data_IF_317290134539
#
_entry.id   IF_317290134539
#
_cell.length_a   1.000
_cell.length_b   1.000
_cell.length_c   1.000
_cell.angle_alpha   90.00
_cell.angle_beta   90.00
_cell.angle_gamma   90.00
#
_symmetry.space_group_name_H-M   'P 1'
#
loop_
_entity.id
_entity.type
_entity.pdbx_description
1 polymer ?
#
# COMPACT_ATOMS: atom_id res chain seq x y z
N UNK A 1 45.04 -23.65 -13.20
CA UNK A 1 44.97 -22.27 -12.47
C UNK A 1 46.03 -22.38 -11.84
N UNK A 2 47.22 -21.60 -11.67
CA UNK A 2 48.22 -21.68 -11.09
C UNK A 2 47.82 -21.46 -9.37
N UNK A 3 48.54 -22.40 -8.87
CA UNK A 3 48.74 -22.67 -7.27
C UNK A 3 49.83 -21.78 -6.67
N UNK A 4 49.24 -21.03 -5.35
CA UNK A 4 50.43 -20.26 -4.59
C UNK A 4 51.65 -20.66 -4.65
N UNK A 5 53.13 -20.37 -4.81
CA UNK A 5 54.53 -20.57 -4.88
C UNK A 5 54.73 -21.35 -3.31
N UNK A 6 54.62 -20.86 -2.34
CA UNK A 6 54.18 -21.76 -1.33
C UNK A 6 54.01 -23.07 -0.97
N UNK A 7 55.01 -24.06 -0.99
CA UNK A 7 54.62 -25.72 -1.22
C UNK A 7 53.53 -26.36 -0.14
N UNK A 8 53.36 -25.40 0.54
CA UNK A 8 52.27 -26.29 1.48
C UNK A 8 51.16 -25.75 1.64
N UNK A 9 50.68 -24.15 0.45
CA UNK A 9 49.46 -23.14 0.07
C UNK A 9 48.71 -24.09 -1.01
N UNK A 10 47.36 -24.91 -0.63
CA UNK A 10 46.89 -25.29 -1.82
C UNK A 10 45.97 -24.00 -2.24
N UNK A 11 46.04 -23.08 -1.78
CA UNK A 11 45.70 -21.40 -2.46
C UNK A 11 45.51 -21.23 -3.75
N UNK A 12 44.98 -20.64 -4.67
CA UNK A 12 45.38 -19.79 -5.88
C UNK A 12 46.18 -18.87 -6.09
N UNK A 13 47.51 -18.92 -7.03
CA UNK A 13 48.01 -17.71 -6.78
C UNK A 13 47.09 -16.45 -7.45
N UNK A 14 46.82 -15.57 -6.60
CA UNK A 14 46.76 -14.28 -7.47
C UNK A 14 47.54 -13.09 -7.13
N UNK A 15 48.37 -13.03 -6.77
CA UNK A 15 49.20 -11.97 -6.61
C UNK A 15 51.03 -12.09 -7.15
N UNK A 16 51.60 -10.95 -7.83
CA UNK A 16 52.97 -11.00 -8.01
C UNK A 16 53.18 -9.43 -8.69
N UNK A 17 54.52 -9.42 -8.96
CA UNK A 17 54.99 -8.31 -9.69
C UNK A 17 54.08 -7.43 -11.01
N UNK A 18 53.95 -6.17 -10.94
CA UNK A 18 53.19 -5.91 -11.68
C UNK A 18 53.59 -6.01 -13.52
N UNK A 19 53.10 -6.31 -14.22
CA UNK A 19 53.45 -7.41 -15.86
C UNK A 19 53.89 -8.40 -15.75
N UNK A 20 54.02 -9.17 -14.38
CA UNK A 20 54.05 -10.81 -13.92
C UNK A 20 53.16 -11.41 -14.16
N UNK A 21 53.70 -12.45 -14.03
CA UNK A 21 52.13 -14.17 -14.05
C UNK A 21 52.44 -13.77 -12.20
N UNK A 22 51.16 -14.15 -12.07
CA UNK A 22 50.82 -14.51 -9.95
C UNK A 22 51.35 -15.55 -9.91
N UNK A 23 52.40 -15.06 -8.87
CA UNK A 23 52.91 -16.87 -7.87
C UNK A 23 52.28 -16.77 -6.55
N UNK A 24 52.10 -16.16 -5.83
CA UNK A 24 51.52 -16.40 -4.44
C UNK A 24 50.06 -15.59 -4.42
N UNK A 25 49.45 -16.04 -3.32
CA UNK A 25 48.49 -15.77 -3.07
C UNK A 25 48.24 -14.67 -2.06
N UNK A 26 47.08 -13.92 -1.16
CA UNK A 26 47.14 -13.09 -0.65
C UNK A 26 47.68 -13.36 0.87
N UNK A 27 47.69 -14.00 1.55
CA UNK A 27 48.75 -14.50 2.70
C UNK A 27 49.60 -14.67 2.49
N UNK A 28 50.67 -14.93 1.51
CA UNK A 28 51.78 -15.38 1.12
C UNK A 28 52.56 -13.99 -0.25
N UNK A 29 51.49 -12.78 -0.23
CA UNK A 29 52.20 -11.78 -0.73
C UNK A 29 53.49 -11.12 -0.32
N UNK A 30 54.64 -10.33 -1.21
CA UNK A 30 55.39 -9.68 -0.56
C UNK A 30 54.70 -8.29 -0.37
N UNK A 31 55.43 -7.28 -0.06
CA UNK A 31 55.26 -5.91 -0.05
C UNK A 31 54.92 -5.29 -1.05
N UNK A 32 55.93 -5.46 -2.42
CA UNK A 32 55.67 -5.27 -4.09
C UNK A 32 55.10 -5.98 -4.87
N UNK A 33 54.15 -6.82 -4.30
CA UNK A 33 53.22 -7.86 -5.05
C UNK A 33 51.57 -7.41 -4.83
N UNK A 34 51.32 -7.12 -6.18
CA UNK A 34 49.97 -6.47 -6.56
C UNK A 34 49.06 -7.41 -6.96
N UNK A 35 47.62 -7.65 -6.82
CA UNK A 35 47.06 -8.36 -7.26
C UNK A 35 46.83 -8.03 -8.85
N UNK A 36 47.51 -9.22 -9.93
CA UNK A 36 47.54 -9.56 -11.34
C UNK A 36 46.96 -10.23 -11.98
N UNK A 37 46.48 -11.27 -11.09
CA UNK A 37 45.07 -12.06 -11.60
C UNK A 37 43.90 -11.86 -11.64
N UNK A 38 43.57 -10.78 -10.78
CA UNK A 38 41.92 -9.59 -10.89
C UNK A 38 42.03 -8.73 -11.15
N UNK A 39 41.21 -8.43 -12.10
CA UNK A 39 41.05 -6.86 -12.44
C UNK A 39 40.94 -6.16 -11.55
N UNK A 40 41.71 -5.01 -10.95
CA UNK A 40 41.78 -4.43 -9.98
C UNK A 40 41.75 -2.66 -10.37
N UNK A 41 41.19 -1.71 -9.99
CA UNK A 41 41.10 -0.34 -9.82
C UNK A 41 42.57 0.47 -10.22
N UNK A 42 42.92 1.74 -10.45
CA UNK A 42 44.34 1.87 -10.68
C UNK A 42 44.68 2.17 -9.17
N UNK A 43 44.32 2.09 -8.20
CA UNK A 43 44.08 2.21 -6.54
C UNK A 43 43.96 1.02 -5.74
N UNK A 44 44.15 -0.53 -6.78
CA UNK A 44 44.25 -1.25 -6.15
C UNK A 44 42.21 -1.73 -5.25
N UNK A 45 41.79 -1.54 -5.40
CA UNK A 45 40.81 -1.62 -5.23
C UNK A 45 39.67 -2.49 -5.93
N UNK A 46 38.24 -3.24 -5.66
CA UNK A 46 37.61 -4.29 -6.81
C UNK A 46 37.22 -3.32 -7.49
N UNK A 47 37.12 -2.87 -9.14
CA UNK A 47 36.88 -2.24 -9.82
C UNK A 47 34.65 -2.69 -9.68
N UNK A 48 34.20 -1.93 -9.68
CA UNK A 48 32.64 -2.34 -10.01
C UNK A 48 31.90 -0.90 -11.05
N UNK A 49 32.62 0.27 -11.39
CA UNK A 49 31.68 1.40 -12.25
C UNK A 49 33.11 1.39 -13.65
N UNK A 50 31.95 1.70 -14.01
CA UNK A 50 33.04 2.44 -16.09
C UNK A 50 31.56 2.68 -16.59
N UNK A 51 31.62 3.73 -17.73
CA UNK A 51 31.08 4.35 -18.83
C UNK A 51 30.32 3.09 -19.57
N UNK A 52 28.45 2.94 -19.86
CA UNK A 52 27.77 2.09 -20.56
C UNK A 52 28.44 1.36 -21.69
N UNK A 53 28.72 0.27 -21.76
CA UNK A 53 28.95 -0.71 -22.64
C UNK A 53 30.77 -0.72 -22.19
N UNK A 54 31.25 -0.50 -21.37
CA UNK A 54 32.72 -1.26 -20.89
C UNK A 54 32.60 -1.81 -20.10
N UNK A 55 34.05 -2.94 -19.67
CA UNK A 55 34.06 -3.47 -18.05
C UNK A 55 34.17 -2.74 -16.95
N UNK A 56 34.23 -3.25 -15.86
CA UNK A 56 34.28 -2.58 -14.23
C UNK A 56 35.82 -2.34 -14.88
N UNK A 57 36.43 -1.44 -13.98
CA UNK A 57 37.53 -0.51 -14.23
C UNK A 57 37.83 0.17 -13.01
N UNK A 58 37.00 1.17 -12.79
CA UNK A 58 36.89 2.15 -11.33
C UNK A 58 36.79 1.36 -9.65
N UNK A 59 36.65 1.74 -9.01
CA UNK A 59 36.22 1.44 -7.63
C UNK A 59 35.10 2.34 -6.96
N UNK A 60 34.12 2.43 -6.13
CA UNK A 60 33.67 3.22 -5.84
C UNK A 60 34.39 4.54 -5.40
N UNK A 61 34.93 5.03 -4.95
CA UNK A 61 35.86 5.99 -4.32
C UNK A 61 36.46 7.16 -5.69
N UNK A 62 36.42 6.42 -7.09
CA UNK A 62 37.49 6.09 -8.00
C UNK A 62 36.70 6.61 -9.24
N UNK A 63 35.21 6.09 -9.37
CA UNK A 63 34.12 6.75 -9.91
C UNK A 63 34.00 8.08 -10.34
N UNK A 64 33.92 8.72 -11.47
CA UNK A 64 32.70 10.10 -11.89
C UNK A 64 31.60 9.59 -11.65
N UNK A 65 31.00 11.16 -11.65
CA UNK A 65 29.20 11.21 -11.51
C UNK A 65 28.62 10.65 -12.86
N UNK A 66 29.54 10.39 -14.23
CA UNK A 66 28.66 9.74 -15.73
C UNK A 66 29.44 7.83 -15.71
N UNK A 67 30.16 7.39 -14.30
CA UNK A 67 30.36 6.17 -14.64
C UNK A 67 29.17 5.47 -13.63
N UNK A 68 28.82 4.05 -14.40
CA UNK A 68 27.65 2.81 -14.39
C UNK A 68 28.16 1.83 -13.86
N UNK A 69 27.46 0.90 -12.99
CA UNK A 69 28.14 -0.50 -13.05
C UNK A 69 27.65 -1.53 -14.33
N UNK A 70 28.73 -1.46 -15.03
CA UNK A 70 27.95 -2.12 -16.44
C UNK A 70 27.86 -3.44 -16.14
N UNK A 71 28.39 -4.58 -15.20
CA UNK A 71 27.66 -5.45 -15.05
C UNK A 71 26.91 -5.81 -14.37
N UNK A 72 25.98 -5.29 -13.54
CA UNK A 72 25.04 -5.05 -12.91
C UNK A 72 23.35 -5.32 -13.50
N UNK A 73 23.01 -6.58 -13.25
CA UNK A 73 21.59 -7.29 -13.93
C UNK A 73 20.60 -5.70 -13.24
N UNK A 74 20.05 -5.24 -14.54
CA UNK A 74 19.23 -4.35 -14.44
C UNK A 74 17.54 -5.01 -14.87
N UNK A 75 16.61 -4.07 -14.48
CA UNK A 75 15.03 -4.92 -14.60
C UNK A 75 14.91 -4.12 -16.37
N UNK A 76 14.02 -4.17 -17.29
CA UNK A 76 14.12 -3.72 -18.68
C UNK A 76 14.10 -2.28 -18.46
N UNK A 77 13.26 -1.74 -17.39
CA UNK A 77 13.21 0.03 -17.31
C UNK A 77 14.87 0.36 -16.74
N UNK A 78 15.50 -0.11 -16.70
CA UNK A 78 16.95 0.47 -16.31
C UNK A 78 17.03 0.17 -14.50
N UNK A 79 16.17 -0.09 -13.81
CA UNK A 79 16.31 -0.34 -12.26
C UNK A 79 16.95 -1.34 -12.02
N UNK A 80 17.33 -1.08 -10.74
CA UNK A 80 17.83 -2.91 -9.82
C UNK A 80 16.50 -3.76 -9.86
N UNK A 81 16.51 -5.02 -10.45
CA UNK A 81 15.39 -6.00 -9.94
C UNK A 81 15.60 -6.54 -8.50
N UNK A 82 14.53 -6.59 -7.83
CA UNK A 82 14.16 -7.09 -6.35
C UNK A 82 12.98 -8.76 -6.66
N UNK A 83 12.53 -8.41 -7.66
CA UNK A 83 11.17 -9.10 -7.63
C UNK A 83 11.45 -9.98 -9.04
N UNK A 84 10.66 -11.16 -8.48
CA UNK A 84 10.45 -12.40 -9.77
C UNK A 84 9.60 -13.04 -8.94
N UNK A 85 8.78 -14.63 -9.30
CA UNK A 85 7.94 -15.21 -8.84
C UNK A 85 8.85 -16.24 -8.30
N UNK A 86 8.59 -17.43 -7.05
CA UNK A 86 9.82 -18.21 -6.08
C UNK A 86 10.63 -18.94 -6.97
N UNK A 87 11.55 -18.85 -6.28
CA UNK A 87 12.60 -19.99 -6.49
C UNK A 87 13.28 -19.31 -7.80
N UNK A 88 13.15 -18.28 -8.22
CA UNK A 88 13.93 -17.59 -9.50
C UNK A 88 14.57 -16.47 -9.40
N UNK A 89 15.61 -16.24 -10.02
CA UNK A 89 16.61 -15.02 -9.56
C UNK A 89 15.78 -13.44 -9.87
N UNK A 90 15.98 -12.47 -9.37
CA UNK A 90 15.83 -11.24 -9.45
C UNK A 90 15.17 -10.67 -10.99
N UNK A 91 14.42 -10.60 -11.74
CA UNK A 91 14.28 -9.86 -12.92
C UNK A 91 13.84 -8.19 -13.19
N UNK A 92 12.58 -8.34 -11.74
CA UNK A 92 12.10 -7.03 -12.17
C UNK A 92 11.73 -6.11 -11.25
N UNK A 93 12.23 -5.03 -11.57
CA UNK A 93 11.90 -3.87 -10.32
C UNK A 93 10.62 -3.73 -9.52
N UNK A 94 10.46 -2.90 -8.74
CA UNK A 94 9.02 -2.67 -7.76
C UNK A 94 7.91 -2.13 -8.84
N UNK A 95 8.48 -1.67 -10.20
CA UNK A 95 7.06 -0.76 -10.74
C UNK A 95 7.21 -1.77 -11.68
N UNK A 96 8.05 -2.85 -12.17
CA UNK A 96 7.72 -3.26 -13.65
C UNK A 96 7.61 -5.07 -12.80
N UNK A 97 7.18 -5.02 -11.89
CA UNK A 97 6.34 -6.39 -11.13
C UNK A 97 5.39 -6.36 -12.15
N UNK A 98 5.11 -7.94 -12.33
CA UNK A 98 3.72 -8.54 -12.18
C UNK A 98 2.99 -8.85 -10.83
N UNK A 99 1.38 -8.90 -11.04
CA UNK A 99 0.81 -9.59 -10.35
C UNK A 99 1.25 -10.98 -9.62
N UNK A 100 1.70 -10.86 -8.76
CA UNK A 100 2.25 -12.90 -7.85
C UNK A 100 3.48 -12.36 -7.92
N UNK A 101 4.14 -11.93 -8.42
CA UNK A 101 5.78 -11.89 -8.00
C UNK A 101 5.84 -11.02 -6.81
N UNK A 102 6.82 -11.51 -6.37
CA UNK A 102 7.14 -11.40 -4.75
C UNK A 102 8.70 -10.69 -4.51
N UNK A 103 9.31 -10.54 -3.49
CA UNK A 103 10.98 -9.83 -3.44
C UNK A 103 11.60 -11.17 -3.17
N UNK A 104 12.24 -11.56 -3.98
CA UNK A 104 13.12 -12.62 -3.83
C UNK A 104 14.77 -12.59 -3.71
N UNK A 105 15.00 -11.34 -3.56
CA UNK A 105 16.39 -10.77 -2.73
C UNK A 105 16.13 -10.64 -1.60
N UNK A 106 15.21 -9.97 -0.24
CA UNK A 106 14.95 -10.07 0.57
C UNK A 106 15.32 -11.70 1.35
N UNK A 107 15.95 -11.84 2.16
CA UNK A 107 15.73 -12.73 3.45
C UNK A 107 14.35 -13.49 3.79
N UNK A 108 13.89 -14.26 3.91
CA UNK A 108 12.54 -14.39 4.50
C UNK A 108 12.22 -15.64 5.27
N UNK A 109 11.19 -14.85 6.23
CA UNK A 109 11.37 -16.50 7.51
C UNK A 109 11.10 -17.71 6.39
N UNK A 110 11.21 -18.99 7.40
CA UNK A 110 10.62 -20.12 6.60
C UNK A 110 9.06 -20.33 6.16
N UNK A 111 8.79 -19.41 7.06
CA UNK A 111 6.88 -19.11 6.42
C UNK A 111 6.62 -18.81 5.66
N UNK A 112 7.25 -18.03 4.84
CA UNK A 112 7.52 -16.95 3.23
C UNK A 112 6.32 -16.24 3.77
N UNK A 113 6.37 -15.55 4.86
CA UNK A 113 5.97 -14.57 5.24
C UNK A 113 7.23 -13.03 4.90
N UNK A 114 6.32 -12.04 4.43
CA UNK A 114 7.23 -10.92 3.78
C UNK A 114 8.28 -9.87 5.13
N UNK A 115 7.84 -10.77 6.05
CA UNK A 115 8.45 -9.85 7.33
C UNK A 115 10.08 -10.04 7.33
N UNK A 116 11.02 -9.29 7.23
CA UNK A 116 12.26 -9.48 7.18
C UNK A 116 12.85 -10.42 8.73
N UNK A 117 13.03 -12.06 8.54
CA UNK A 117 13.39 -12.70 9.47
C UNK A 117 14.67 -12.21 10.58
N UNK A 118 14.35 -11.98 12.00
CA UNK A 118 14.67 -11.11 13.38
C UNK A 118 15.07 -12.48 13.77
N UNK A 119 14.65 -13.54 14.58
CA UNK A 119 14.42 -14.36 15.13
C UNK A 119 15.36 -15.46 15.06
N UNK A 120 16.46 -16.18 15.52
CA UNK A 120 17.50 -17.78 15.30
C UNK A 120 17.86 -17.67 17.24
N UNK A 121 18.72 -18.99 17.18
CA UNK A 121 19.64 -19.02 18.23
C UNK A 121 20.76 -18.13 18.24
N UNK A 122 21.85 -17.89 19.19
CA UNK A 122 22.63 -17.26 19.58
C UNK A 122 23.85 -17.23 18.20
N UNK A 123 24.13 -16.63 17.73
CA UNK A 123 25.38 -16.52 16.95
C UNK A 123 24.98 -16.40 15.29
N UNK A 124 23.65 -16.98 14.94
CA UNK A 124 22.77 -17.37 13.64
C UNK A 124 22.34 -16.30 13.32
N UNK A 125 22.26 -16.50 11.78
CA UNK A 125 21.39 -15.10 11.28
C UNK A 125 20.07 -15.23 11.15
N UNK A 126 19.60 -13.97 11.26
CA UNK A 126 17.93 -13.98 11.45
C UNK A 126 17.12 -14.78 10.36
N UNK A 127 16.59 -15.82 10.68
CA UNK A 127 16.09 -17.02 9.81
C UNK A 127 14.18 -16.99 10.17
N UNK A 128 13.77 -16.66 11.41
CA UNK A 128 12.79 -16.90 11.67
C UNK A 128 11.74 -14.98 11.73
N UNK A 129 10.59 -14.87 11.89
CA UNK A 129 9.97 -13.76 12.34
C UNK A 129 9.53 -14.25 13.01
N UNK A 130 8.98 -13.10 14.14
CA UNK A 130 8.56 -13.32 15.52
C UNK A 130 7.42 -14.27 15.98
N UNK A 131 6.52 -14.64 14.86
CA UNK A 131 5.56 -15.15 15.12
C UNK A 131 5.51 -16.43 14.74
N UNK A 132 6.72 -16.76 14.00
CA UNK A 132 7.31 -18.28 13.73
C UNK A 132 8.80 -18.09 14.43
N UNK A 133 8.99 -17.65 15.83
CA UNK A 133 10.16 -18.21 16.61
C UNK A 133 9.96 -19.42 17.37
N UNK A 134 10.94 -20.93 17.57
CA UNK A 134 10.59 -21.08 18.47
C UNK A 134 11.44 -21.27 19.94
N UNK A 135 10.93 -21.89 20.71
CA UNK A 135 11.55 -22.03 21.99
C UNK A 135 13.03 -22.04 22.05
N UNK A 136 13.60 -21.10 23.27
CA UNK A 136 14.59 -20.43 23.06
C UNK A 136 14.93 -19.63 21.96
N UNK A 137 14.93 -19.08 21.30
CA UNK A 137 14.89 -18.16 19.95
C UNK A 137 15.22 -16.98 20.06
N UNK A 138 16.26 -16.08 19.94
CA UNK A 138 16.48 -14.53 20.44
C UNK A 138 16.08 -14.11 18.78
N UNK A 139 15.41 -12.52 19.12
CA UNK A 139 15.93 -11.51 18.62
C UNK A 139 17.56 -10.94 17.53
N UNK A 140 18.09 -11.93 16.64
CA UNK A 140 19.43 -11.82 16.63
C UNK A 140 19.57 -10.84 15.85
N UNK A 141 18.87 -9.33 15.82
CA UNK A 141 18.65 -8.18 14.57
C UNK A 141 18.93 -7.57 16.04
N UNK A 142 18.59 -7.49 16.89
CA UNK A 142 18.33 -6.71 18.19
C UNK A 142 18.57 -7.37 19.17
N UNK A 143 20.12 -7.45 19.65
CA UNK A 143 20.58 -8.39 21.20
C UNK A 143 19.76 -7.37 21.89
N UNK A 144 19.36 -8.44 22.95
CA UNK A 144 19.26 -7.62 24.68
C UNK A 144 20.65 -7.44 25.15
N UNK A 145 20.81 -6.67 26.39
CA UNK A 145 21.71 -6.19 27.10
C UNK A 145 22.33 -7.91 27.29
N UNK A 146 23.44 -7.75 27.79
CA UNK A 146 24.17 -9.28 28.22
C UNK A 146 24.50 -9.24 29.55
N UNK A 147 24.85 -8.02 30.13
CA UNK A 147 24.80 -7.67 31.60
C UNK A 147 24.34 -6.95 32.52
N UNK A 148 22.84 -7.38 32.07
CA UNK A 148 21.73 -7.56 33.05
C UNK A 148 20.30 -7.99 32.26
N UNK A 149 19.35 -8.17 33.23
CA UNK A 149 18.48 -8.79 32.49
C UNK A 149 16.97 -7.79 31.99
N UNK A 150 17.69 -6.80 31.92
CA UNK A 150 16.73 -5.57 31.86
C UNK A 150 15.80 -5.46 30.44
N UNK A 151 15.96 -6.65 29.52
CA UNK A 151 15.71 -6.98 28.28
C UNK A 151 15.40 -5.70 27.35
N UNK A 152 16.19 -4.91 27.82
CA UNK A 152 16.24 -3.11 26.44
C UNK A 152 17.90 -4.11 25.73
N UNK A 153 17.14 -3.39 24.53
CA UNK A 153 18.08 -3.62 23.52
C UNK A 153 19.63 -2.96 23.59
N UNK A 154 20.86 -3.98 23.19
CA UNK A 154 22.16 -3.51 23.24
C UNK A 154 22.43 -1.86 22.32
N UNK A 155 22.89 -1.06 22.59
CA UNK A 155 22.84 0.20 21.51
C UNK A 155 24.19 0.26 22.09
N UNK A 156 24.92 -0.15 22.76
CA UNK A 156 26.47 0.31 23.07
C UNK A 156 27.89 -0.61 23.62
N UNK A 157 28.89 -0.61 23.19
CA UNK A 157 30.36 -0.88 23.26
C UNK A 157 31.30 -0.13 23.20
N UNK A 158 32.46 -0.65 23.10
CA UNK A 158 33.30 -0.02 22.46
C UNK A 158 33.75 0.42 20.76
N UNK A 159 34.47 1.44 20.71
CA UNK A 159 34.20 1.93 18.90
C UNK A 159 34.61 0.44 17.85
N UNK A 160 33.92 0.23 16.59
CA UNK A 160 34.23 -0.68 15.85
C UNK A 160 33.59 -1.77 16.26
N UNK A 161 33.27 -2.31 17.31
CA UNK A 161 32.69 -3.86 18.13
C UNK A 161 30.81 -3.63 17.54
N UNK A 162 30.40 -4.89 18.54
CA UNK A 162 28.80 -5.01 18.18
C UNK A 162 28.63 -4.32 19.61
N UNK A 163 27.22 -3.85 19.44
CA UNK A 163 26.77 -3.08 20.58
C UNK A 163 26.36 -4.43 21.46
N UNK A 164 26.52 -4.60 22.76
CA UNK A 164 26.80 -5.51 23.99
C UNK A 164 25.51 -5.31 24.83
N UNK A 165 25.99 -3.73 25.45
CA UNK A 165 24.78 -3.29 26.43
C UNK A 165 23.76 -2.28 26.45
N UNK A 166 23.07 -2.40 27.44
CA UNK A 166 22.55 -1.14 27.27
C UNK A 166 22.84 0.06 28.11
N UNK A 167 21.88 1.66 28.21
CA UNK A 167 22.49 2.80 28.33
C UNK A 167 23.48 2.56 30.15
N UNK A 168 22.17 1.74 30.52
CA UNK A 168 22.61 1.62 32.43
C UNK A 168 24.32 0.83 32.66
N UNK A 169 23.76 -0.02 31.70
CA UNK A 169 25.42 -0.98 32.00
C UNK A 169 26.50 -0.49 31.10
N UNK A 170 26.10 0.50 30.96
CA UNK A 170 27.38 1.18 29.68
C UNK A 170 28.97 1.19 30.83
N UNK A 171 30.05 0.91 30.31
CA UNK A 171 31.22 1.00 31.38
C UNK A 171 32.27 2.83 30.54
N UNK A 172 32.97 3.53 30.98
CA UNK A 172 33.74 4.38 30.41
C UNK A 172 33.95 4.08 29.58
N UNK A 173 34.69 4.45 28.61
CA UNK A 173 35.04 4.09 27.27
C UNK A 173 33.54 3.75 26.34
N UNK A 174 32.55 3.25 26.85
CA UNK A 174 31.52 2.49 25.56
C UNK A 174 31.03 3.67 24.87
N UNK A 175 30.77 3.66 23.94
CA UNK A 175 30.07 4.83 22.60
C UNK A 175 28.45 3.62 22.54
N UNK A 176 27.72 4.67 22.12
CA UNK A 176 25.65 4.54 21.66
C UNK A 176 27.02 4.18 19.73
N UNK A 177 26.99 3.01 19.33
CA UNK A 177 26.82 2.41 17.87
C UNK A 177 25.86 2.40 17.37
N UNK A 178 24.71 2.46 17.92
CA UNK A 178 23.71 2.14 17.47
C UNK A 178 22.39 3.80 16.97
N UNK A 179 22.77 4.65 17.55
CA UNK A 179 22.84 6.15 17.42
C UNK A 179 23.77 6.81 16.67
N UNK A 180 23.44 6.90 15.94
CA UNK A 180 24.66 8.31 15.28
C UNK A 180 24.30 9.99 15.68
N UNK A 181 26.10 10.15 16.35
CA UNK A 181 26.03 11.05 16.85
C UNK A 181 26.52 12.34 16.00
N UNK A 182 26.06 13.65 15.97
CA UNK A 182 26.79 14.87 15.65
C UNK A 182 28.10 14.71 15.93
N UNK A 183 29.20 15.22 14.65
CA UNK A 183 30.91 14.83 15.25
C UNK A 183 31.24 15.57 16.16
N UNK A 184 30.70 16.71 16.90
CA UNK A 184 30.51 17.01 18.07
C UNK A 184 30.74 16.03 19.25
N UNK A 185 30.14 15.12 19.33
CA UNK A 185 29.67 13.84 20.21
C UNK A 185 28.52 14.38 21.21
N UNK A 186 28.11 15.66 21.36
CA UNK A 186 27.11 15.98 22.35
C UNK A 186 25.83 15.92 22.12
N UNK A 187 24.92 15.55 20.55
CA UNK A 187 24.08 15.05 20.27
C UNK A 187 23.68 14.42 19.28
N UNK A 188 22.54 13.45 19.29
CA UNK A 188 22.15 13.19 18.24
C UNK A 188 21.76 13.91 16.84
N UNK A 189 22.56 13.20 15.36
CA UNK A 189 22.72 14.01 14.79
C UNK A 189 21.53 13.79 13.53
N UNK A 190 20.53 14.62 13.82
CA UNK A 190 19.48 14.88 13.09
C UNK A 190 19.37 16.11 12.17
N UNK A 191 20.06 16.45 12.01
CA UNK A 191 20.24 17.70 10.66
C UNK A 191 21.50 17.10 9.96
N UNK A 192 20.56 17.16 8.53
CA UNK A 192 21.30 17.51 7.06
C UNK A 192 20.52 18.17 6.12
N UNK A 193 21.51 18.25 4.90
CA UNK A 193 20.75 18.58 3.70
C UNK A 193 20.10 17.44 3.44
N UNK A 194 18.62 17.97 2.20
CA UNK A 194 18.13 16.76 2.15
C UNK A 194 18.64 15.98 1.22
N UNK A 195 17.90 14.50 1.47
CA UNK A 195 18.42 13.45 0.76
C UNK A 195 19.85 12.81 1.60
N UNK A 196 20.65 13.37 2.25
CA UNK A 196 21.36 12.79 3.29
C UNK A 196 21.28 12.31 4.28
N UNK A 197 22.29 11.19 5.18
CA UNK A 197 22.00 10.90 6.67
C UNK A 197 21.70 12.19 6.91
N UNK A 198 22.27 12.03 8.76
CA UNK A 198 21.86 13.04 9.61
C UNK A 198 23.40 12.99 10.52
N UNK A 199 24.22 13.75 9.87
CA UNK A 199 25.21 13.99 10.98
C UNK A 199 25.60 15.72 11.31
N UNK A 200 24.83 16.34 11.41
CA UNK A 200 25.10 17.33 12.33
C UNK A 200 23.50 17.27 13.84
N UNK A 201 24.05 17.95 14.98
CA UNK A 201 22.97 18.30 15.65
C UNK A 201 22.20 19.04 15.71
N UNK A 202 21.37 19.93 16.13
CA UNK A 202 20.35 21.05 15.92
C UNK A 202 21.44 22.12 16.69
N UNK A 203 22.74 22.12 17.24
CA UNK A 203 23.99 23.19 17.93
C UNK A 203 24.80 23.17 16.70
N UNK A 204 24.96 22.23 15.77
CA UNK A 204 25.89 22.17 15.02
C UNK A 204 25.67 22.56 13.36
N UNK A 205 24.14 22.22 13.28
CA UNK A 205 23.68 22.80 11.95
C UNK A 205 24.35 23.34 11.55
N UNK A 206 24.89 23.78 10.10
CA UNK A 206 24.63 25.14 8.92
C UNK A 206 23.68 25.46 8.59
N UNK A 207 23.41 26.41 7.86
CA UNK A 207 22.35 27.44 7.31
C UNK A 207 22.05 26.51 5.90
N UNK A 208 20.58 26.44 5.66
CA UNK A 208 19.90 25.62 5.06
C UNK A 208 19.55 24.11 4.95
N UNK A 209 20.25 23.46 6.88
CA UNK A 209 20.03 21.73 6.85
C UNK A 209 18.63 21.65 7.66
N UNK A 210 18.32 20.93 7.14
CA UNK A 210 16.91 20.69 8.16
C UNK A 210 16.74 19.44 8.97
N UNK A 211 15.94 19.14 9.79
CA UNK A 211 15.48 18.15 10.54
C UNK A 211 15.27 16.93 9.65
N UNK A 212 16.26 16.01 9.17
CA UNK A 212 15.69 14.68 8.57
C UNK A 212 14.91 13.73 9.12
N UNK A 213 15.18 13.61 10.65
CA UNK A 213 14.56 12.53 11.46
C UNK A 213 12.91 13.01 11.68
N UNK A 214 13.13 14.07 11.94
CA UNK A 214 11.35 14.71 12.51
C UNK A 214 10.97 15.94 11.82
N UNK A 215 11.34 15.73 10.30
CA UNK A 215 10.85 16.58 9.20
C UNK A 215 9.48 17.64 9.77
N UNK A 216 9.40 19.12 9.57
CA UNK A 216 8.63 19.76 10.16
C UNK A 216 8.43 20.44 8.78
N UNK A 217 6.76 21.34 8.05
CA UNK A 217 6.92 21.58 7.74
C UNK A 217 7.88 23.06 7.98
N UNK A 218 8.04 24.10 7.00
CA UNK A 218 8.93 25.55 7.23
C UNK A 218 8.04 26.36 8.35
N UNK A 219 6.86 26.56 8.20
CA UNK A 219 6.13 26.74 9.20
C UNK A 219 6.17 25.89 10.57
N UNK A 220 6.44 25.27 10.86
CA UNK A 220 7.19 24.20 11.96
C UNK A 220 5.98 23.62 12.71
N UNK A 221 4.33 23.80 12.11
CA UNK A 221 3.61 23.42 12.77
C UNK A 221 2.71 22.05 12.58
N UNK A 222 3.42 21.48 11.42
CA UNK A 222 2.59 20.06 11.13
C UNK A 222 4.12 19.42 9.89
N UNK A 223 3.59 18.06 9.67
CA UNK A 223 4.92 17.46 8.75
C UNK A 223 4.49 17.83 7.21
N UNK A 224 5.58 18.15 6.87
CA UNK A 224 5.55 18.22 5.27
C UNK A 224 4.57 17.03 4.50
N UNK A 225 3.70 17.35 3.85
CA UNK A 225 2.94 16.35 2.68
C UNK A 225 3.06 16.95 1.14
N UNK A 226 3.39 18.24 0.80
CA UNK A 226 3.12 18.76 -0.58
C UNK A 226 4.60 19.25 -0.48
N UNK A 227 5.29 19.21 -2.24
CA UNK A 227 6.02 19.79 -2.72
C UNK A 227 5.88 19.91 -4.25
N UNK A 228 6.93 20.32 -4.98
CA UNK A 228 6.66 20.25 -6.50
C UNK A 228 6.84 18.79 -7.27
N UNK A 229 6.81 18.83 -7.99
CA UNK A 229 6.81 16.83 -8.63
C UNK A 229 8.38 16.66 -8.66
N UNK A 230 8.60 15.41 -7.94
CA UNK A 230 10.38 15.03 -7.82
C UNK A 230 10.73 15.42 -6.94
N UNK A 231 10.30 16.41 -6.04
CA UNK A 231 11.12 16.79 -4.91
C UNK A 231 10.58 16.26 -3.55
N UNK A 232 11.24 15.96 -2.33
CA UNK A 232 10.96 15.46 -1.38
C UNK A 232 9.99 16.88 -0.16
N UNK A 233 9.01 15.98 -0.18
CA UNK A 233 7.78 16.92 0.83
C UNK A 233 8.54 17.87 2.21
N UNK A 234 8.25 19.30 1.72
CA UNK A 234 8.22 20.46 2.25
C UNK A 234 7.33 21.28 3.22
N UNK A 235 6.44 21.15 2.22
CA UNK A 235 5.02 21.94 2.99
C UNK A 235 3.91 21.69 3.42
N UNK A 236 3.28 21.69 4.51
CA UNK A 236 2.03 21.07 4.98
C UNK A 236 0.70 21.97 4.25
N UNK A 237 -0.15 21.37 4.25
CA UNK A 237 -1.72 21.93 3.31
C UNK A 237 -1.92 23.37 3.45
N UNK A 238 -1.61 24.01 4.20
CA UNK A 238 -1.75 25.45 4.60
C UNK A 238 -0.63 26.54 4.57
N UNK A 239 0.75 25.68 3.64
CA UNK A 239 1.63 26.70 3.70
C UNK A 239 2.36 26.03 1.96
N UNK A 240 1.37 25.25 1.45
CA UNK A 240 1.72 24.55 0.02
C UNK A 240 1.29 25.79 -0.80
N UNK A 241 1.75 26.20 -2.28
CA UNK A 241 1.31 27.06 -3.05
C UNK A 241 0.46 26.10 -4.02
N UNK A 242 0.05 27.29 -5.20
CA UNK A 242 -1.28 26.74 -5.55
C UNK A 242 -0.53 25.17 -6.60
N UNK A 243 0.93 25.50 -7.22
CA UNK A 243 1.58 24.26 -7.88
C UNK A 243 2.15 23.22 -7.05
N UNK A 244 1.98 22.98 -6.10
CA UNK A 244 2.55 22.24 -5.18
C UNK A 244 1.46 21.47 -5.17
N UNK A 245 1.73 20.10 -5.53
CA UNK A 245 1.25 18.86 -5.21
C UNK A 245 1.56 17.73 -4.00
N UNK A 246 0.80 16.80 -3.37
CA UNK A 246 1.21 15.90 -2.60
C UNK A 246 2.37 15.01 -2.96
N UNK A 247 3.47 14.44 -2.41
CA UNK A 247 4.28 14.10 -2.68
C UNK A 247 4.93 12.85 -2.34
N UNK A 248 4.02 12.78 -1.35
CA UNK A 248 4.27 11.86 -0.17
C UNK A 248 3.47 10.40 0.00
N UNK A 249 2.03 10.84 -1.31
CA UNK A 249 1.58 9.70 -1.37
C UNK A 249 1.04 9.86 -2.54
N UNK A 250 0.70 8.49 -2.80
CA UNK A 250 0.73 7.33 -4.09
C UNK A 250 -0.95 8.27 -3.90
N UNK A 251 -0.77 8.81 -5.89
CA UNK A 251 -2.11 8.89 -6.33
C UNK A 251 -2.90 7.84 -7.21
N UNK A 252 -3.87 8.05 -7.37
CA UNK A 252 -4.77 7.16 -8.37
C UNK A 252 -3.44 6.87 -9.47
N UNK A 253 -3.53 5.57 -9.91
CA UNK A 253 -3.22 5.13 -11.25
C UNK A 253 -3.67 6.05 -12.54
N UNK A 254 -4.99 6.32 -12.85
CA UNK A 254 -5.87 6.50 -13.63
C UNK A 254 -5.62 7.82 -13.63
N UNK A 255 -4.96 8.42 -15.40
CA UNK A 255 -4.78 10.06 -15.15
C UNK A 255 -5.82 11.02 -15.20
N UNK A 256 -5.43 11.96 -14.62
CA UNK A 256 -6.42 13.14 -13.93
C UNK A 256 -7.34 12.66 -13.03
N UNK A 257 -6.91 11.56 -12.27
CA UNK A 257 -7.14 11.02 -10.56
C UNK A 257 -6.57 11.67 -9.90
N UNK A 258 -6.72 12.79 -9.16
CA UNK A 258 -6.09 13.18 -8.39
C UNK A 258 -6.07 12.29 -6.76
N UNK A 259 -6.82 11.57 -6.57
CA UNK A 259 -7.24 10.71 -5.19
C UNK A 259 -6.13 9.91 -4.89
N UNK A 260 -5.76 10.11 -3.47
CA UNK A 260 -5.20 9.33 -2.94
C UNK A 260 -5.50 7.87 -2.84
N UNK A 261 -4.50 7.24 -2.87
CA UNK A 261 -4.81 5.71 -2.57
C UNK A 261 -4.09 4.58 -2.03
N UNK A 262 -4.59 3.64 -1.19
CA UNK A 262 -3.51 2.55 -0.61
C UNK A 262 -3.67 1.05 -1.76
N UNK A 263 -2.49 0.61 -0.95
CA UNK A 263 -2.34 -0.38 -1.39
C UNK A 263 -3.53 -1.63 -1.92
N UNK A 264 -4.61 -1.27 -1.08
CA UNK A 264 -5.70 -2.50 -1.17
C UNK A 264 -6.51 -2.57 -2.76
N UNK A 265 -6.17 -1.61 -3.49
CA UNK A 265 -7.00 -1.47 -5.00
C UNK A 265 -5.84 -1.48 -6.06
N UNK A 266 -4.76 -2.09 -5.50
CA UNK A 266 -3.58 -1.84 -7.07
C UNK A 266 -3.17 -0.86 -7.73
N UNK A 267 -3.15 0.32 -6.53
CA UNK A 267 -3.04 1.76 -6.60
C UNK A 267 -4.36 2.65 -7.51
N UNK A 268 -5.21 2.04 -7.78
CA UNK A 268 -6.79 2.51 -7.84
C UNK A 268 -7.14 3.66 -7.10
N UNK A 269 -7.61 4.07 -7.13
CA UNK A 269 -9.03 4.30 -6.13
C UNK A 269 -10.34 3.78 -6.31
N UNK A 270 -11.22 3.87 -5.42
CA UNK A 270 -12.23 2.79 -5.15
C UNK A 270 -13.00 2.69 -6.76
N UNK A 271 -13.26 4.22 -7.16
CA UNK A 271 -13.90 3.99 -8.30
C UNK A 271 -13.40 3.98 -10.05
N UNK A 272 -12.03 4.15 -9.86
CA UNK A 272 -11.47 3.74 -10.99
C UNK A 272 -11.10 2.35 -11.05
N UNK A 273 -10.59 1.79 -9.45
CA UNK A 273 -10.36 0.42 -9.55
C UNK A 273 -12.00 -0.52 -10.18
N UNK A 274 -13.29 -0.28 -9.38
CA UNK A 274 -14.51 -0.95 -10.38
C UNK A 274 -14.54 -0.54 -11.77
N UNK A 275 -14.66 0.88 -12.25
CA UNK A 275 -14.41 0.74 -13.86
C UNK A 275 -13.39 0.45 -14.75
N UNK A 276 -12.36 -0.42 -14.04
CA UNK A 276 -11.16 -0.73 -14.36
C UNK A 276 -11.23 -2.12 -14.49
N UNK A 277 -11.55 -2.82 -12.92
CA UNK A 277 -11.29 -4.09 -12.62
C UNK A 277 -13.24 -4.39 -12.55
N UNK A 278 -14.22 -4.58 -13.31
CA UNK A 278 -15.39 -4.69 -12.79
C UNK A 278 -15.81 -6.35 -12.55
N UNK A 279 -15.29 -7.14 -12.91
CA UNK A 279 -15.11 -8.70 -12.71
C UNK A 279 -14.75 -8.63 -10.85
N UNK A 280 -13.66 -7.97 -10.74
CA UNK A 280 -12.59 -8.37 -9.48
C UNK A 280 -13.71 -7.80 -8.43
N UNK A 281 -13.94 -8.77 -7.64
CA UNK A 281 -14.44 -8.48 -6.25
C UNK A 281 -13.82 -7.48 -5.33
N UNK A 282 -14.86 -6.29 -4.94
CA UNK A 282 -14.04 -5.30 -4.25
C UNK A 282 -14.14 -5.38 -3.33
N UNK A 283 -13.01 -5.20 -1.91
CA UNK A 283 -12.89 -6.54 -0.89
C UNK A 283 -13.99 -5.66 0.51
N UNK A 284 -14.85 -6.79 0.29
CA UNK A 284 -15.81 -6.04 2.16
C UNK A 284 -16.68 -5.10 1.57
N UNK A 285 -17.78 -5.82 1.87
CA UNK A 285 -19.43 -5.16 2.06
C UNK A 285 -19.83 -4.19 0.52
N UNK A 286 -18.92 -4.47 -0.64
CA UNK A 286 -19.65 -3.86 -1.61
C UNK A 286 -21.17 -4.79 -2.06
N UNK A 287 -22.06 -3.40 -2.32
CA UNK A 287 -23.36 -3.63 -2.42
C UNK A 287 -24.01 -4.70 -1.74
N UNK A 288 -23.22 -5.10 -0.60
CA UNK A 288 -24.36 -6.22 0.34
C UNK A 288 -25.53 -6.26 0.64
N UNK A 289 -26.33 -4.68 0.63
CA UNK A 289 -27.43 -4.49 0.85
C UNK A 289 -28.22 -4.60 -0.03
N UNK A 290 -28.02 -4.08 -1.17
CA UNK A 290 -28.43 -3.99 -2.61
C UNK A 290 -28.81 -5.88 -3.06
N UNK A 291 -27.39 -6.31 -2.67
CA UNK A 291 -27.67 -7.85 -3.56
C UNK A 291 -28.75 -8.77 -2.37
N UNK A 292 -28.54 -8.09 -1.29
CA UNK A 292 -30.06 -9.18 -0.30
C UNK A 292 -31.22 -8.88 -0.87
N UNK A 293 -31.40 -7.45 -1.30
CA UNK A 293 -32.55 -7.34 -1.90
C UNK A 293 -33.07 -7.71 -3.15
N UNK A 294 -31.94 -7.87 -3.97
CA UNK A 294 -31.92 -8.41 -5.40
C UNK A 294 -32.07 -9.93 -5.37
N UNK A 295 -32.00 -10.69 -4.12
CA UNK A 295 -31.50 -12.25 -4.03
C UNK A 295 -33.43 -12.14 -3.67
N UNK A 296 -33.47 -11.78 -2.59
CA UNK A 296 -35.17 -11.75 -2.05
C UNK A 296 -36.28 -11.42 -3.46
N UNK A 297 -35.91 -10.43 -4.09
CA UNK A 297 -37.09 -10.21 -4.76
C UNK A 297 -36.62 -11.11 -6.02
N UNK A 298 -35.80 -11.63 -6.57
CA UNK A 298 -36.01 -12.21 -7.97
C UNK A 298 -36.18 -13.41 -7.43
N UNK A 299 -35.62 -14.49 -6.33
CA UNK A 299 -36.67 -15.48 -5.93
C UNK A 299 -37.75 -15.93 -5.36
N UNK A 300 -38.62 -14.77 -5.06
CA UNK A 300 -39.96 -14.37 -4.83
C UNK A 300 -40.80 -13.97 -6.01
N UNK A 301 -40.28 -13.39 -7.29
CA UNK A 301 -40.92 -13.24 -8.39
C UNK A 301 -40.07 -13.32 -9.64
N UNK A 302 -39.89 -14.98 -10.01
CA UNK A 302 -39.17 -16.26 -10.85
C UNK A 302 -40.05 -15.70 -11.96
N UNK A 303 -41.10 -15.61 -11.94
CA UNK A 303 -41.85 -15.86 -12.99
C UNK A 303 -41.95 -14.52 -14.24
N UNK A 304 -41.28 -13.29 -13.58
CA UNK A 304 -41.01 -12.04 -14.27
C UNK A 304 -39.60 -11.71 -14.60
N UNK A 305 -39.23 -10.93 -15.31
CA UNK A 305 -37.79 -10.50 -16.04
C UNK A 305 -37.32 -9.44 -15.58
N UNK A 306 -36.35 -9.49 -14.26
CA UNK A 306 -36.15 -8.04 -13.63
C UNK A 306 -34.63 -8.06 -14.58
N UNK A 307 -34.02 -6.60 -14.91
CA UNK A 307 -32.80 -6.21 -14.68
C UNK A 307 -32.43 -5.48 -13.78
N UNK A 308 -31.82 -6.01 -13.50
CA UNK A 308 -30.76 -5.85 -12.38
C UNK A 308 -29.43 -5.31 -12.46
N UNK A 309 -28.94 -3.96 -12.06
CA UNK A 309 -27.69 -3.11 -12.04
C UNK A 309 -27.24 -3.39 -13.68
N UNK A 310 -28.07 -2.85 -14.51
CA UNK A 310 -27.50 -2.90 -16.26
C UNK A 310 -28.29 -1.80 -16.88
N UNK A 311 -27.76 -1.54 -17.41
CA UNK A 311 -28.01 0.23 -18.71
C UNK A 311 -29.16 -0.54 -19.40
N UNK A 312 -30.43 0.38 -18.77
CA UNK A 312 -32.05 0.64 -19.64
C UNK A 312 -31.39 0.10 -21.41
N UNK A 313 -31.69 -1.44 -21.90
CA UNK A 313 -31.31 -1.26 -23.74
C UNK A 313 -32.00 -0.12 -24.03
N UNK A 314 -31.88 -0.09 -25.05
CA UNK A 314 -32.19 1.01 -26.23
C UNK A 314 -32.84 2.66 -25.41
N UNK A 315 -32.21 3.00 -23.91
CA UNK A 315 -32.01 3.72 -23.28
C UNK A 315 -31.02 5.06 -23.52
N UNK A 316 -31.17 6.15 -24.14
CA UNK A 316 -30.45 7.22 -24.26
C UNK A 316 -29.18 8.24 -23.06
N UNK A 317 -29.39 7.25 -21.95
CA UNK A 317 -28.78 7.80 -20.96
C UNK A 317 -27.82 5.94 -20.24
N UNK A 318 -26.64 6.66 -19.57
CA UNK A 318 -25.99 5.39 -19.54
C UNK A 318 -26.20 5.25 -17.40
N UNK A 319 -27.67 5.56 -16.94
CA UNK A 319 -28.25 5.39 -16.14
C UNK A 319 -28.98 3.32 -15.65
N UNK A 320 -28.31 3.41 -14.30
CA UNK A 320 -28.44 1.76 -14.10
C UNK A 320 -29.43 1.61 -12.95
N UNK A 321 -31.05 1.73 -12.88
CA UNK A 321 -31.37 1.17 -11.59
C UNK A 321 -30.92 0.28 -11.10
N UNK A 322 -31.40 -0.23 -9.62
CA UNK A 322 -30.31 -1.15 -8.67
C UNK A 322 -31.68 -2.15 -9.48
N UNK A 323 -32.65 -2.60 -9.32
CA UNK A 323 -34.14 -3.59 -9.82
C UNK A 323 -35.03 -2.58 -10.77
N UNK A 324 -35.07 -3.32 -11.89
CA UNK A 324 -36.32 -2.73 -13.33
C UNK A 324 -36.87 -4.20 -13.07
N UNK A 325 -38.35 -3.61 -13.34
CA UNK A 325 -39.18 -5.08 -13.93
C UNK A 325 -40.22 -4.02 -15.23
N UNK A 326 -40.03 -4.57 -16.40
CA UNK A 326 -41.03 -3.77 -17.38
C UNK A 326 -42.45 -4.69 -17.64
N UNK A 327 -43.66 -3.86 -17.12
CA UNK A 327 -44.83 -4.84 -17.22
C UNK A 327 -45.35 -4.17 -18.17
N UNK A 328 -44.56 -3.79 -19.07
CA UNK A 328 -45.41 -3.59 -20.52
C UNK A 328 -46.61 -1.82 -20.26
N UNK A 329 -47.40 -1.97 -19.23
CA UNK A 329 -48.23 -1.17 -19.39
C UNK A 329 -47.60 0.24 -17.92
N UNK A 330 -46.31 -0.12 -17.25
CA UNK A 330 -45.59 0.87 -16.86
C UNK A 330 -44.66 0.08 -16.16
N UNK A 331 -43.95 1.16 -15.62
CA UNK A 331 -42.45 -0.10 -15.42
C UNK A 331 -42.01 0.21 -14.16
N UNK A 332 -41.80 -0.19 -12.93
CA UNK A 332 -41.60 -0.93 -11.70
C UNK A 332 -39.79 -0.83 -11.55
N UNK A 333 -39.54 0.20 -10.82
CA UNK A 333 -37.94 0.67 -10.53
C UNK A 333 -38.08 0.65 -8.81
N UNK A 334 -36.96 -0.49 -7.94
CA UNK A 334 -36.29 -0.65 -7.13
C UNK A 334 -35.24 -0.35 -6.72
N UNK A 335 -35.28 0.92 -5.74
CA UNK A 335 -33.78 1.37 -5.48
C UNK A 335 -33.58 1.37 -4.12
N UNK A 336 -32.34 0.53 -3.54
CA UNK A 336 -31.94 0.72 -2.20
C UNK A 336 -31.20 1.72 -1.48
N UNK A 337 -31.75 2.85 -1.13
CA UNK A 337 -31.56 3.79 -0.23
C UNK A 337 -30.63 3.92 0.50
N UNK A 338 -29.64 3.19 0.80
CA UNK A 338 -28.74 3.34 2.11
C UNK A 338 -28.26 4.95 2.74
N UNK A 339 -28.59 4.49 3.90
CA UNK A 339 -28.74 5.99 4.48
C UNK A 339 -30.05 6.90 4.12
N UNK A 340 -30.83 6.63 3.78
CA UNK A 340 -32.10 7.71 3.05
C UNK A 340 -31.86 8.51 1.65
N UNK A 341 -30.95 8.00 1.48
CA UNK A 341 -29.34 9.11 0.50
C UNK A 341 -29.46 10.45 1.19
N UNK A 342 -29.13 10.61 2.41
CA UNK A 342 -29.06 12.08 3.01
C UNK A 342 -27.77 12.59 2.18
N UNK A 343 -27.55 12.72 1.24
CA UNK A 343 -26.22 13.47 0.52
C UNK A 343 -26.67 14.53 -0.05
N UNK A 344 -26.45 16.12 0.70
CA UNK A 344 -26.34 16.97 -0.15
C UNK A 344 -26.44 17.31 -1.68
N UNK A 345 -27.23 17.14 -2.52
CA UNK A 345 -27.77 17.67 -3.35
C UNK A 345 -28.71 17.30 -4.14
N UNK A 346 -29.34 17.91 -3.55
CA UNK A 346 -31.44 17.71 -4.33
C UNK A 346 -31.51 18.16 -5.40
N UNK A 347 -30.27 18.86 -6.71
CA UNK A 347 -31.09 18.97 -8.42
C UNK A 347 -30.40 17.61 -8.85
N UNK A 348 -30.29 16.78 -7.99
CA UNK A 348 -29.20 15.40 -9.12
C UNK A 348 -29.84 14.33 -9.18
N UNK A 349 -30.74 14.48 -8.37
CA UNK A 349 -32.28 13.13 -7.79
C UNK A 349 -33.40 13.73 -9.17
N UNK A 350 -33.57 14.90 -9.28
CA UNK A 350 -35.18 15.12 -10.25
C UNK A 350 -34.19 14.64 -11.67
N UNK A 351 -33.22 15.09 -12.04
CA UNK A 351 -32.10 14.94 -13.06
C UNK A 351 -32.25 13.66 -13.50
N UNK A 352 -32.03 12.20 -12.52
CA UNK A 352 -32.06 11.00 -12.61
C UNK A 352 -33.10 10.85 -13.01
N UNK A 353 -34.48 10.64 -12.30
CA UNK A 353 -35.69 10.49 -12.35
C UNK A 353 -35.96 10.50 -13.86
N UNK A 354 -36.12 11.78 -14.12
CA UNK A 354 -36.23 12.16 -15.75
C UNK A 354 -35.43 11.51 -16.57
N UNK A 355 -34.25 11.13 -16.03
CA UNK A 355 -33.14 10.31 -17.25
C UNK A 355 -33.62 9.02 -17.58
N UNK A 356 -34.34 9.14 -16.05
CA UNK A 356 -35.07 7.10 -16.67
C UNK A 356 -36.24 7.03 -16.94
N UNK A 357 -36.92 8.07 -16.79
CA UNK A 357 -38.28 8.76 -17.65
C UNK A 357 -38.23 8.34 -18.67
N UNK A 358 -36.88 9.18 -19.59
CA UNK A 358 -36.40 9.22 -21.10
C UNK A 358 -36.43 8.07 -21.74
N UNK A 359 -35.46 7.14 -20.49
CA UNK A 359 -34.89 6.01 -21.00
C UNK A 359 -36.04 4.46 -21.26
N UNK A 360 -37.23 5.18 -20.69
CA UNK A 360 -38.31 4.25 -20.72
C UNK A 360 -39.75 4.87 -21.63
N UNK A 361 -39.48 5.62 -22.61
CA UNK A 361 -40.06 6.99 -23.25
C UNK A 361 -41.48 7.05 -22.42
N UNK A 362 -40.87 7.85 -21.49
CA UNK A 362 -41.70 8.26 -20.53
C UNK A 362 -43.58 7.29 -20.25
N UNK A 363 -43.48 6.10 -20.49
CA UNK A 363 -44.12 5.50 -19.46
C UNK A 363 -44.44 5.63 -18.11
N UNK A 364 -45.29 5.87 -17.40
CA UNK A 364 -45.50 5.58 -15.87
C UNK A 364 -44.47 4.33 -15.47
N UNK A 365 -43.74 5.34 -14.71
CA UNK A 365 -42.72 4.39 -12.96
C UNK A 365 -43.18 4.37 -12.02
N UNK A 366 -43.35 3.55 -11.26
CA UNK A 366 -43.22 3.13 -9.99
C UNK A 366 -42.17 3.48 -9.04
N UNK A 367 -41.64 4.37 -8.13
CA UNK A 367 -40.11 3.85 -7.73
C UNK A 367 -40.83 3.71 -6.58
N UNK A 368 -39.95 2.13 -6.21
CA UNK A 368 -40.42 1.73 -4.67
C UNK A 368 -38.65 1.86 -4.11
N UNK A 369 -38.46 2.74 -3.23
CA UNK A 369 -37.51 2.62 -2.33
C UNK A 369 -37.52 2.46 -1.16
N UNK A 370 -36.88 1.13 -0.85
CA UNK A 370 -36.64 1.25 0.49
C UNK A 370 -35.03 1.22 1.11
N UNK A 371 -35.22 1.87 2.15
CA UNK A 371 -34.18 2.34 3.19
C UNK A 371 -33.95 0.90 4.07
N UNK A 372 -32.68 -0.12 4.10
CA UNK A 372 -32.37 -0.35 4.65
C UNK A 372 -31.51 -0.55 5.89
N UNK A 373 -31.39 1.09 6.39
CA UNK A 373 -30.96 1.44 7.33
C UNK A 373 -31.75 2.19 8.75
N UNK A 374 -31.11 2.95 9.75
CA UNK A 374 -31.99 3.44 10.64
C UNK A 374 -32.78 4.60 9.97
N UNK A 375 -34.36 4.73 10.82
CA UNK A 375 -34.44 5.89 10.64
C UNK A 375 -35.73 6.57 11.36
N UNK A 376 -36.39 7.47 11.86
CA UNK A 376 -37.45 8.02 12.34
C UNK A 376 -38.42 7.68 12.27
N UNK A 377 -39.32 6.85 13.24
CA UNK A 377 -41.17 6.43 12.71
C UNK A 377 -41.47 7.30 13.45
N UNK A 378 -42.88 7.28 12.61
CA UNK A 378 -44.26 8.41 13.31
C UNK A 378 -44.10 8.84 14.19
N UNK A 379 -43.89 7.99 15.10
CA UNK A 379 -44.02 8.13 16.64
C UNK A 379 -42.71 9.00 17.35
N UNK A 380 -42.11 8.95 16.07
CA UNK A 380 -40.55 9.98 17.05
C UNK A 380 -39.55 8.72 17.32
N UNK A 381 -39.80 7.91 17.30
CA UNK A 381 -39.21 6.29 17.87
C UNK A 381 -37.81 6.06 16.96
N UNK A 382 -36.70 5.98 17.35
CA UNK A 382 -35.04 5.82 16.29
C UNK A 382 -35.37 4.48 16.40
N UNK A 383 -36.43 3.69 15.51
CA UNK A 383 -35.61 2.54 14.60
C UNK A 383 -34.28 2.25 14.41
N UNK A 384 -33.62 1.22 14.49
CA UNK A 384 -32.26 0.59 14.20
C UNK A 384 -32.00 0.13 13.19
N UNK A 385 -30.88 0.03 12.25
CA UNK A 385 -30.58 -0.39 11.45
C UNK A 385 -30.66 -2.29 11.11
N UNK A 386 -31.26 -2.62 10.53
CA UNK A 386 -31.03 -3.97 10.41
C UNK A 386 -29.82 -4.33 10.17
N UNK A 387 -28.67 -3.76 9.57
CA UNK A 387 -27.21 -4.04 9.66
C UNK A 387 -26.39 -3.90 10.44
N UNK A 388 -25.40 -4.72 10.64
CA UNK A 388 -24.42 -4.29 11.64
C UNK A 388 -23.30 -5.06 10.95
N UNK A 389 -21.70 -4.18 11.47
CA UNK A 389 -20.58 -4.47 10.92
C UNK A 389 -19.96 -4.86 11.93
N UNK A 390 -19.28 -6.64 11.90
CA UNK A 390 -18.19 -7.16 13.13
C UNK A 390 -17.33 -6.32 13.07
N UNK A 391 -17.18 -6.15 14.87
CA UNK A 391 -15.86 -5.75 14.80
C UNK A 391 -14.74 -6.20 14.51
N UNK A 392 -14.59 -7.67 14.41
CA UNK A 392 -12.80 -8.23 14.48
C UNK A 392 -12.68 -8.21 13.22
N UNK A 393 -14.13 -8.65 11.88
CA UNK A 393 -13.58 -8.83 11.16
C UNK A 393 -14.10 -8.37 9.84
N UNK A 394 -15.02 -6.92 10.12
CA UNK A 394 -15.24 -5.64 9.18
C UNK A 394 -16.35 -6.74 8.32
N UNK A 395 -17.05 -7.47 8.52
CA UNK A 395 -18.20 -8.19 7.60
C UNK A 395 -19.31 -7.11 7.96
N UNK A 396 -20.24 -6.81 7.00
CA UNK A 396 -21.57 -6.23 7.33
C UNK A 396 -22.67 -7.84 7.61
N UNK A 397 -23.40 -7.56 7.99
CA UNK A 397 -24.28 -8.54 8.55
C UNK A 397 -25.28 -7.92 8.71
N UNK A 398 -26.59 -9.10 8.90
CA UNK A 398 -28.36 -8.88 9.45
C UNK A 398 -27.80 -8.81 10.84
N UNK A 399 -27.95 -7.62 11.52
CA UNK A 399 -27.97 -7.97 13.24
C UNK A 399 -29.47 -8.25 13.61
N UNK A 400 -30.55 -7.40 13.16
CA UNK A 400 -31.91 -7.37 13.44
C UNK A 400 -32.89 -7.85 12.05
N UNK A 401 -32.93 -9.35 12.43
CA UNK A 401 -33.23 -10.06 11.41
C UNK A 401 -34.73 -10.33 11.13
N UNK A 402 -35.99 -9.86 12.56
CA UNK A 402 -37.23 -9.53 11.89
C UNK A 402 -37.52 -8.57 11.47
N UNK A 403 -36.48 -6.97 11.97
CA UNK A 403 -37.06 -6.23 11.43
C UNK A 403 -36.79 -6.46 9.65
N UNK A 404 -35.46 -7.10 9.35
CA UNK A 404 -35.34 -7.24 7.89
C UNK A 404 -36.53 -7.91 7.30
N UNK A 405 -36.87 -9.03 7.82
CA UNK A 405 -37.81 -9.60 7.45
C UNK A 405 -39.03 -8.80 6.99
N UNK A 406 -39.49 -8.03 8.05
CA UNK A 406 -40.87 -7.24 7.77
C UNK A 406 -40.28 -5.95 6.83
N UNK A 407 -39.61 -5.59 6.85
CA UNK A 407 -39.25 -4.57 5.70
C UNK A 407 -39.32 -5.31 4.20
N UNK A 408 -39.01 -6.48 4.01
CA UNK A 408 -38.78 -7.23 2.72
C UNK A 408 -40.30 -7.47 2.12
N UNK A 409 -41.35 -7.97 3.49
CA UNK A 409 -42.54 -8.44 3.38
C UNK A 409 -42.97 -7.28 2.95
N UNK A 410 -42.87 -6.17 3.69
CA UNK A 410 -43.61 -4.73 3.03
C UNK A 410 -43.18 -4.45 1.38
N UNK A 411 -42.01 -4.70 0.90
CA UNK A 411 -41.29 -4.53 -0.46
C UNK A 411 -42.26 -5.52 -1.18
N UNK A 412 -42.47 -6.44 -0.71
CA UNK A 412 -42.96 -7.73 -1.66
C UNK A 412 -44.91 -7.00 -1.54
N UNK A 413 -45.27 -7.08 -1.28
CA UNK A 413 -46.56 -6.47 -0.68
C UNK A 413 -46.68 -5.09 -1.91
N UNK A 414 -45.96 -4.21 -1.97
CA UNK A 414 -45.70 -2.98 -3.11
C UNK A 414 -45.54 -3.49 -4.18
N UNK A 415 -44.50 -4.23 -4.71
CA UNK A 415 -44.33 -4.88 -5.87
C UNK A 415 -46.02 -6.04 -6.25
N UNK A 416 -45.84 -7.03 -5.51
CA UNK A 416 -47.72 -7.43 -5.90
C UNK A 416 -48.39 -6.38 -6.13
N UNK A 417 -48.52 -5.24 -5.11
CA UNK A 417 -49.90 -3.90 -5.46
C UNK A 417 -49.63 -3.82 -6.76
N UNK A 418 -48.53 -2.87 -7.58
CA UNK A 418 -48.35 -2.22 -8.21
C UNK A 418 -48.29 -3.15 -10.22
N UNK A 419 -47.68 -4.48 -9.63
CA UNK A 419 -47.74 -5.88 -10.55
C UNK A 419 -49.05 -5.87 -11.36
N UNK A 420 -50.34 -5.53 -10.21
CA UNK A 420 -51.77 -5.42 -10.59
C UNK A 420 -51.89 -4.55 -12.02
N UNK A 421 -52.56 -5.29 -12.98
CA UNK A 421 -53.16 -3.97 -13.80
C UNK A 421 -54.05 -2.69 -13.75
N UNK A 422 -54.77 -3.62 -12.72
CA UNK A 422 -55.84 -2.43 -12.03
C UNK A 422 -55.54 -1.38 -11.02
N UNK A 423 -53.87 -1.62 -10.73
CA UNK A 423 -53.27 -0.73 -9.96
C UNK A 423 -52.50 0.13 -10.68
N UNK A 424 -52.41 -0.05 -12.05
CA UNK A 424 -51.34 1.44 -13.00
C UNK A 424 -51.84 2.18 -12.67
N UNK A 425 -50.17 3.42 -12.31
CA UNK A 425 -50.29 4.70 -12.08
C UNK A 425 -50.41 5.08 -13.17
N UNK A 426 -51.06 6.64 -12.58
CA UNK A 426 -51.96 7.96 -13.93
C UNK A 426 -50.74 8.77 -13.37
N UNK A 427 -49.99 8.61 -12.77
CA UNK A 427 -48.48 9.78 -13.13
C UNK A 427 -48.00 8.96 -13.37
N UNK A 428 -46.83 10.13 -14.35
CA UNK A 428 -45.67 9.41 -14.84
C UNK A 428 -44.80 9.01 -13.79
N UNK A 429 -44.43 9.44 -13.21
CA UNK A 429 -43.85 9.23 -12.09
C UNK A 429 -44.17 8.92 -10.58
N UNK A 430 -44.38 7.86 -10.10
CA UNK A 430 -44.92 7.60 -8.99
C UNK A 430 -43.80 7.38 -7.90
N UNK A 431 -43.93 7.69 -6.66
CA UNK A 431 -42.46 7.80 -5.62
C UNK A 431 -42.88 6.93 -4.39
N UNK A 432 -42.79 5.83 -3.92
CA UNK A 432 -42.94 5.10 -2.64
C UNK A 432 -41.93 5.50 -2.03
N UNK A 433 -41.53 5.74 -0.63
CA UNK A 433 -40.57 6.07 0.39
C UNK A 433 -40.99 4.96 1.42
N UNK A 434 -40.26 3.85 2.15
CA UNK A 434 -40.12 2.86 2.76
C UNK A 434 -38.56 2.93 4.24
N UNK A 435 -39.54 2.96 5.09
CA UNK A 435 -38.65 2.74 6.04
C UNK A 435 -37.88 4.19 5.86
N UNK A 436 -38.56 5.58 5.45
CA UNK A 436 -37.62 6.70 5.44
C UNK A 436 -38.03 7.61 6.87
N UNK A 437 -37.20 8.78 7.58
CA UNK A 437 -37.52 9.58 8.40
C UNK A 437 -38.82 10.29 7.87
N UNK A 438 -39.91 10.09 9.25
CA UNK A 438 -41.07 10.62 8.83
C UNK A 438 -41.02 12.19 9.61
N UNK A 439 -40.76 13.73 8.26
CA UNK A 439 -40.70 14.30 9.64
C UNK A 439 -41.89 15.10 10.59
N UNK A 440 -41.47 14.99 11.56
CA UNK A 440 -42.15 15.96 12.31
C UNK A 440 -42.81 17.24 11.84
#
# INVERSE_FOLDING_TARGET
MTKCGNVECGKKATFGITGSKATYCLAHKEVNMVDVANKTCGCGKHPRWNLKGLPAKYCTSCKTDDMIEPNRKLCSCGVRPHFNFEGLKAEFCKLCKLGGMINVEDKRCVCGKTASPSFNYEGLLGKYCGLCQLDGMINVKRVKCIKCACGVSCNFNLPGLKPICCASCKTPGMIDLVHRLCFCGKAQSNFNYIGLPGDYCSKCKLEGMIDIRNNRCFCGKSQPTYNIEGLYARYCINCKDENMIDVRHAKCKTLFCNIRVQEKYEGYCLRCFIHTYPDKVVARNYKTKEFAVEEFVTNTFPDVSWINDKIITDGCSKKRPDMLLDLGYHVIIVEVDENQHKKYDCSCSNKRLMELSQDVNHRPIVFIRINPDEYLSQSGDKIKSCWGITKQTGICKIIDQENWQSRLESLQKQIEYWSNPENKSEKTIEIIEMFYDQNL
#
